data_IF_043496770156
#
_entry.id   IF_043496770156
#
_cell.length_a   1.000
_cell.length_b   1.000
_cell.length_c   1.000
_cell.angle_alpha   90.00
_cell.angle_beta   90.00
_cell.angle_gamma   90.00
#
_symmetry.space_group_name_H-M   'P 1'
#
loop_
_entity.id
_entity.type
_entity.pdbx_description
1 polymer ?
#
# COMPACT_ATOMS: atom_id res chain seq x y z
N UNK A 1 25.40 -17.98 18.73
CA UNK A 1 25.92 -17.01 17.64
C UNK A 1 24.72 -17.77 15.95
N UNK A 2 23.59 -17.47 15.73
CA UNK A 2 23.00 -17.23 14.67
C UNK A 2 23.58 -16.68 13.62
N UNK A 3 24.06 -17.42 12.87
CA UNK A 3 25.24 -16.74 11.53
C UNK A 3 23.65 -16.25 10.61
N UNK A 4 23.58 -14.54 10.80
CA UNK A 4 22.83 -13.98 9.82
C UNK A 4 23.00 -14.27 8.46
N UNK A 5 23.03 -15.35 7.80
CA UNK A 5 23.58 -15.30 6.22
C UNK A 5 22.57 -14.51 5.53
N UNK A 6 23.44 -12.83 5.10
CA UNK A 6 22.70 -12.47 4.15
C UNK A 6 22.72 -12.75 3.05
N UNK A 7 21.72 -13.12 2.27
CA UNK A 7 21.35 -14.00 1.17
C UNK A 7 20.94 -12.71 0.49
N UNK A 8 22.79 -12.24 -0.14
CA UNK A 8 22.54 -11.32 -1.68
C UNK A 8 21.77 -11.83 -2.75
N UNK A 9 20.50 -12.37 -2.73
CA UNK A 9 19.89 -12.95 -3.96
C UNK A 9 19.86 -11.33 -4.91
N UNK A 10 20.84 -11.68 -6.25
CA UNK A 10 21.20 -10.87 -7.09
C UNK A 10 19.49 -11.12 -7.93
N UNK A 11 18.45 -9.93 -7.59
CA UNK A 11 17.35 -9.92 -8.33
C UNK A 11 17.76 -9.69 -9.99
N UNK A 12 17.43 -10.72 -10.56
CA UNK A 12 18.01 -10.60 -12.32
C UNK A 12 16.82 -8.89 -12.68
N UNK A 13 17.78 -7.78 -12.31
CA UNK A 13 17.67 -6.79 -13.28
C UNK A 13 17.12 -6.99 -14.50
N UNK A 14 15.78 -6.65 -14.29
CA UNK A 14 15.19 -6.89 -15.80
C UNK A 14 14.98 -5.35 -15.95
N UNK A 15 15.11 -4.97 -17.57
CA UNK A 15 14.69 -3.49 -17.87
C UNK A 15 13.49 -3.52 -18.03
N UNK A 16 12.63 -2.62 -17.57
CA UNK A 16 11.45 -2.39 -17.57
C UNK A 16 10.61 -0.65 -17.87
N UNK A 17 9.86 -0.70 -18.64
CA UNK A 17 9.05 0.88 -19.16
C UNK A 17 8.18 1.45 -18.20
N UNK A 18 8.54 2.96 -17.86
CA UNK A 18 7.05 3.65 -17.25
C UNK A 18 6.07 4.29 -18.64
N UNK A 19 5.53 4.15 -19.27
CA UNK A 19 4.54 4.40 -20.40
C UNK A 19 3.80 5.49 -19.80
N UNK A 20 3.52 6.72 -20.04
CA UNK A 20 2.37 7.50 -19.76
C UNK A 20 1.31 8.08 -21.42
N UNK A 21 -0.11 8.00 -21.15
CA UNK A 21 -0.90 8.03 -22.34
C UNK A 21 -0.78 9.25 -23.54
N UNK A 22 0.38 10.13 -22.86
CA UNK A 22 0.55 11.51 -23.81
C UNK A 22 1.87 11.03 -24.35
N UNK A 23 2.39 9.81 -24.47
CA UNK A 23 3.81 9.34 -24.91
C UNK A 23 4.68 9.27 -24.35
N UNK A 24 4.72 10.21 -22.92
CA UNK A 24 6.37 10.36 -22.16
C UNK A 24 6.22 8.73 -21.53
N UNK A 25 8.06 8.58 -21.98
CA UNK A 25 8.11 7.07 -21.14
C UNK A 25 9.53 7.30 -20.45
N UNK A 26 9.91 6.60 -19.46
CA UNK A 26 11.10 6.33 -18.63
C UNK A 26 11.49 5.17 -18.56
N UNK A 27 12.48 4.95 -18.64
CA UNK A 27 13.15 3.51 -18.40
C UNK A 27 13.66 3.38 -16.97
N UNK A 28 13.89 2.41 -16.45
CA UNK A 28 14.38 1.91 -15.66
C UNK A 28 14.80 0.31 -15.15
N UNK A 29 14.96 -0.11 -14.19
CA UNK A 29 14.73 -2.18 -13.92
C UNK A 29 13.96 -2.37 -13.19
N UNK A 30 13.63 -3.13 -13.35
CA UNK A 30 12.38 -4.01 -12.86
C UNK A 30 12.73 -4.52 -11.35
N UNK A 31 11.14 -4.45 -10.01
CA UNK A 31 11.27 -5.04 -9.11
C UNK A 31 10.49 -5.41 -8.87
N UNK A 32 10.50 -6.97 -7.89
CA UNK A 32 9.57 -8.31 -7.15
C UNK A 32 8.50 -8.63 -8.90
N UNK A 33 7.86 -8.47 -9.61
CA UNK A 33 6.67 -9.34 -10.52
C UNK A 33 7.16 -8.76 -11.75
N UNK A 34 7.20 -9.83 -13.01
CA UNK A 34 7.76 -9.15 -14.28
C UNK A 34 6.30 -9.62 -15.18
N UNK A 35 5.99 -8.36 -15.81
CA UNK A 35 4.87 -8.44 -17.12
C UNK A 35 4.47 -7.26 -17.46
N UNK A 36 3.01 -6.74 -17.70
CA UNK A 36 2.83 -5.65 -18.03
C UNK A 36 1.29 -5.53 -16.70
N UNK A 37 1.43 -4.11 -16.10
CA UNK A 37 0.08 -3.37 -15.67
C UNK A 37 -0.42 -2.29 -16.21
N UNK A 38 -1.87 -1.78 -15.78
CA UNK A 38 -2.02 -0.77 -16.36
C UNK A 38 -2.56 0.16 -15.20
N UNK A 39 -2.71 1.55 -14.96
CA UNK A 39 -3.24 2.32 -14.10
C UNK A 39 -3.18 3.99 -14.19
N UNK A 40 -3.96 4.23 -13.07
CA UNK A 40 -3.75 6.19 -13.55
C UNK A 40 -2.49 5.97 -12.59
N UNK A 41 -1.37 6.67 -13.20
CA UNK A 41 -0.17 7.52 -12.47
C UNK A 41 -0.79 8.77 -11.58
N UNK A 42 0.05 8.22 -10.08
CA UNK A 42 -0.46 9.42 -9.12
C UNK A 42 1.59 9.37 -8.23
N UNK A 43 1.66 10.41 -7.60
CA UNK A 43 2.79 10.92 -6.70
C UNK A 43 2.68 10.52 -5.31
N UNK A 44 3.00 10.26 -4.57
CA UNK A 44 3.53 10.65 -3.32
C UNK A 44 4.72 10.86 -2.17
N UNK A 45 4.61 11.93 -1.54
CA UNK A 45 5.31 13.51 -1.30
C UNK A 45 6.29 12.94 0.29
N UNK A 46 5.24 11.53 0.75
CA UNK A 46 6.32 11.31 2.03
C UNK A 46 7.53 10.58 1.85
N UNK A 47 8.41 10.43 3.23
CA UNK A 47 9.93 10.70 2.92
C UNK A 47 9.81 8.87 3.77
N UNK A 48 8.62 8.63 4.12
CA UNK A 48 8.68 7.33 4.67
C UNK A 48 7.09 6.63 4.60
N UNK A 49 7.00 5.32 5.32
CA UNK A 49 5.30 5.09 5.27
C UNK A 49 5.26 4.01 4.00
N UNK A 50 6.03 3.83 2.75
CA UNK A 50 6.01 3.29 1.89
C UNK A 50 5.11 1.76 1.65
N UNK A 51 5.21 1.02 3.31
CA UNK A 51 4.49 -0.39 2.91
C UNK A 51 3.38 0.14 3.41
N UNK A 52 2.70 1.43 4.00
CA UNK A 52 1.26 2.22 4.37
C UNK A 52 0.57 2.28 3.35
N UNK A 53 1.38 2.91 2.67
CA UNK A 53 1.31 3.60 0.87
C UNK A 53 0.51 2.90 -0.20
N UNK A 54 1.57 1.11 -0.06
CA UNK A 54 1.17 -0.17 -0.61
C UNK A 54 -0.21 -0.99 -0.52
N UNK A 55 -0.38 -0.99 0.81
CA UNK A 55 -0.98 -1.62 0.98
C UNK A 55 -2.64 -0.24 1.48
N UNK A 56 -2.55 0.64 1.09
CA UNK A 56 -3.26 1.64 1.62
C UNK A 56 -4.82 1.23 0.58
N UNK A 57 -5.96 0.72 0.75
CA UNK A 57 -6.87 0.18 -0.16
C UNK A 57 -7.42 1.96 -1.16
N UNK A 58 -7.24 2.81 -0.28
CA UNK A 58 -6.97 4.34 -1.60
C UNK A 58 -6.51 4.11 -2.77
N UNK A 59 -5.00 3.21 -3.09
CA UNK A 59 -4.44 3.24 -4.34
C UNK A 59 -4.89 2.78 -5.12
N UNK A 60 -6.08 1.99 -4.91
CA UNK A 60 -6.43 0.80 -5.88
C UNK A 60 -6.45 1.32 -7.50
N UNK A 61 -6.38 0.79 -8.03
CA UNK A 61 -6.28 1.21 -9.59
C UNK A 61 -5.23 2.02 -9.93
N UNK A 62 -3.93 2.60 -8.95
CA UNK A 62 -3.27 3.43 -9.19
C UNK A 62 -2.09 3.08 -9.48
N UNK A 63 -0.99 3.31 -10.02
CA UNK A 63 0.54 3.28 -10.60
C UNK A 63 1.12 4.31 -9.68
N UNK A 64 1.99 4.04 -8.64
CA UNK A 64 2.23 5.15 -7.20
C UNK A 64 4.00 5.40 -7.72
N UNK A 65 3.81 6.52 -7.53
CA UNK A 65 5.59 7.19 -7.99
C UNK A 65 5.79 7.72 -6.05
N UNK A 66 6.88 7.42 -5.69
CA UNK A 66 7.22 8.04 -4.66
C UNK A 66 8.47 8.76 -4.94
N UNK A 67 8.28 10.13 -4.31
CA UNK A 67 9.05 11.54 -4.64
C UNK A 67 10.66 11.25 -3.68
N UNK A 68 10.45 10.12 -2.80
CA UNK A 68 11.57 10.25 -1.88
C UNK A 68 12.40 9.22 -2.76
N UNK A 69 13.96 9.42 -2.60
CA UNK A 69 15.12 8.89 -3.63
C UNK A 69 15.14 7.83 -3.04
N UNK A 70 15.28 6.90 -1.98
CA UNK A 70 16.06 5.91 -1.56
C UNK A 70 14.46 4.97 -0.91
N UNK A 71 13.77 3.85 -1.41
CA UNK A 71 12.92 3.18 -0.56
C UNK A 71 13.28 1.60 -0.67
N UNK A 72 12.72 0.46 0.19
CA UNK A 72 12.88 -0.46 1.09
C UNK A 72 13.96 -1.06 2.07
N UNK A 73 14.37 0.58 2.37
CA UNK A 73 15.32 0.51 3.57
C UNK A 73 15.28 -0.06 4.72
N UNK A 74 13.75 -0.16 5.42
CA UNK A 74 13.01 -0.64 6.72
C UNK A 74 12.58 -1.68 6.22
N UNK A 75 12.40 -2.73 4.65
CA UNK A 75 11.79 -3.92 4.60
C UNK A 75 10.47 -3.71 4.61
N UNK A 76 9.66 -4.71 5.04
CA UNK A 76 8.00 -4.48 5.18
C UNK A 76 7.96 -5.97 6.58
N UNK A 77 6.67 -5.41 7.16
CA UNK A 77 6.42 -6.14 8.69
C UNK A 77 4.61 -6.20 8.36
N UNK A 78 4.12 -7.00 9.39
CA UNK A 78 3.13 -7.14 9.24
C UNK A 78 2.58 -6.09 10.13
N UNK A 79 2.99 -5.57 11.19
CA UNK A 79 2.11 -4.14 11.95
C UNK A 79 1.73 -2.94 11.24
N UNK A 80 2.83 -3.06 10.18
CA UNK A 80 2.72 -1.41 8.78
C UNK A 80 1.82 -1.69 8.21
N UNK A 81 1.16 -2.84 8.14
CA UNK A 81 0.39 -3.16 6.70
C UNK A 81 -0.94 -2.16 7.22
N UNK A 82 -1.88 -1.42 6.33
CA UNK A 82 -2.83 -0.76 6.48
C UNK A 82 -4.13 -1.67 5.97
N UNK A 83 -3.76 -2.90 5.36
CA UNK A 83 -4.81 -3.84 5.04
C UNK A 83 -4.30 -5.29 4.53
N UNK A 84 -4.89 -6.68 4.48
CA UNK A 84 -4.36 -7.66 4.60
C UNK A 84 -3.61 -8.00 2.95
N UNK A 85 -3.45 -7.16 2.15
CA UNK A 85 -2.67 -6.97 0.98
C UNK A 85 -1.80 -5.74 0.37
N UNK A 86 -1.73 -5.28 -0.52
CA UNK A 86 -1.20 -4.68 -1.44
C UNK A 86 -2.36 -4.04 -2.62
N UNK A 87 -2.87 -2.64 -2.75
CA UNK A 87 -3.69 -2.30 -3.49
C UNK A 87 -3.56 -1.65 -4.69
N UNK A 88 -1.81 -1.05 -4.43
CA UNK A 88 -1.26 -0.44 -5.93
C UNK A 88 -1.24 -1.39 -7.22
N UNK A 89 -1.33 -0.48 -7.82
CA UNK A 89 -1.30 -1.63 -9.49
C UNK A 89 0.01 -1.67 -9.70
N UNK A 90 1.13 -0.66 -9.84
CA UNK A 90 2.35 -0.57 -9.71
C UNK A 90 3.29 0.70 -8.65
N UNK A 91 4.27 0.16 -8.70
CA UNK A 91 5.17 0.80 -7.79
C UNK A 91 6.27 1.57 -8.39
N UNK A 92 6.83 2.94 -8.68
CA UNK A 92 7.66 3.78 -8.89
C UNK A 92 8.58 4.05 -8.54
N UNK A 93 9.66 3.86 -8.16
CA UNK A 93 11.13 4.63 -7.34
C UNK A 93 12.47 4.58 -8.06
N UNK A 94 12.92 5.89 -7.62
CA UNK A 94 14.48 6.49 -7.35
C UNK A 94 15.43 5.35 -7.23
N UNK A 95 15.29 4.77 -6.61
CA UNK A 95 16.53 3.90 -6.10
C UNK A 95 15.81 2.83 -5.47
N UNK A 96 16.09 1.68 -5.34
CA UNK A 96 15.79 0.56 -4.34
C UNK A 96 17.07 0.25 -2.94
N UNK A 97 17.09 0.34 -2.17
CA UNK A 97 17.59 -0.27 -1.03
C UNK A 97 17.99 -1.21 -0.83
N UNK A 98 19.75 -1.77 -1.24
CA UNK A 98 20.18 -2.82 -1.55
C UNK A 98 19.56 -4.13 0.05
N UNK A 99 19.77 -3.15 1.18
CA UNK A 99 19.34 -3.83 2.53
C UNK A 99 18.15 -2.91 2.99
N UNK A 100 17.39 -4.08 3.04
CA UNK A 100 16.70 -3.74 4.38
C UNK A 100 17.20 -3.90 6.11
N UNK A 101 17.29 -2.85 6.67
CA UNK A 101 18.21 -2.48 8.19
C UNK A 101 17.26 -2.11 8.92
N UNK A 102 16.05 -2.69 9.06
CA UNK A 102 15.03 -2.44 10.31
C UNK A 102 15.23 -3.90 11.20
N UNK A 103 15.56 -3.64 12.28
CA UNK A 103 15.15 -4.84 13.19
C UNK A 103 13.51 -5.40 12.96
N UNK A 104 12.21 -4.93 12.82
CA UNK A 104 11.33 -5.25 12.61
C UNK A 104 11.02 -5.93 10.83
N UNK A 105 11.98 -5.73 10.33
CA UNK A 105 11.94 -6.26 8.87
C UNK A 105 11.21 -7.73 8.89
N UNK A 106 10.82 -8.14 7.67
CA UNK A 106 10.56 -9.57 7.81
C UNK A 106 10.83 -9.99 6.45
N UNK A 107 10.63 -9.11 5.62
CA UNK A 107 10.79 -9.38 3.90
C UNK A 107 11.52 -8.13 4.01
N UNK A 108 12.12 -8.38 2.24
CA UNK A 108 12.30 -7.49 1.31
C UNK A 108 10.97 -6.96 0.52
N UNK A 109 11.20 -5.79 0.09
CA UNK A 109 9.91 -4.97 -0.74
C UNK A 109 9.89 -5.77 -2.12
N UNK A 110 11.27 -6.29 -2.48
CA UNK A 110 10.93 -6.90 -3.79
C UNK A 110 10.41 -8.04 -3.79
N UNK A 111 10.92 -9.16 -2.45
CA UNK A 111 10.16 -10.47 -2.26
C UNK A 111 8.97 -9.87 -1.84
N UNK A 112 8.48 -8.74 -1.20
CA UNK A 112 6.31 -9.08 -0.69
C UNK A 112 6.28 -8.65 -2.26
N UNK A 113 6.37 -7.81 -3.31
CA UNK A 113 5.77 -7.80 -4.88
C UNK A 113 5.89 -8.96 -5.65
N UNK A 114 7.17 -9.99 -5.37
CA UNK A 114 6.49 -10.88 -6.19
C UNK A 114 5.45 -11.85 -5.82
N UNK A 115 5.42 -11.84 -4.73
CA UNK A 115 4.31 -12.70 -3.74
C UNK A 115 3.27 -12.15 -3.76
N UNK A 116 2.90 -10.92 -4.11
CA UNK A 116 1.95 -10.25 -4.53
C UNK A 116 1.97 -9.97 -5.83
N UNK A 117 2.68 -10.16 -6.76
CA UNK A 117 1.99 -10.10 -8.39
C UNK A 117 2.29 -8.53 -8.73
N UNK A 118 3.23 -8.14 -7.48
CA UNK A 118 3.13 -6.34 -7.94
C UNK A 118 4.40 -5.76 -8.76
N UNK A 119 4.26 -4.93 -9.80
CA UNK A 119 5.20 -4.47 -10.50
C UNK A 119 5.81 -3.32 -10.11
N UNK A 120 7.42 -3.51 -9.36
CA UNK A 120 7.79 -2.15 -9.43
C UNK A 120 9.01 -1.89 -10.45
N UNK A 121 9.39 -0.88 -10.46
CA UNK A 121 10.11 -0.11 -11.52
C UNK A 121 11.17 1.23 -10.64
N UNK A 122 12.21 0.76 -10.55
CA UNK A 122 13.34 1.48 -9.94
C UNK A 122 14.24 2.41 -10.85
N UNK A 123 14.87 3.53 -11.00
CA UNK A 123 16.02 4.24 -11.83
C UNK A 123 15.41 5.44 -12.55
N UNK A 124 14.02 5.40 -12.04
CA UNK A 124 13.09 6.71 -12.54
C UNK A 124 13.40 8.13 -12.27
N UNK A 125 13.34 8.91 -12.94
CA UNK A 125 13.36 10.06 -12.96
C UNK A 125 12.36 10.61 -12.32
N UNK A 126 11.78 10.28 -10.97
CA UNK A 126 10.83 10.48 -10.19
C UNK A 126 10.46 11.94 -10.26
N UNK A 127 11.73 12.41 -10.19
CA UNK A 127 11.54 14.40 -10.00
C UNK A 127 11.01 14.83 -11.30
N UNK A 128 11.23 14.47 -12.17
CA UNK A 128 10.97 14.52 -13.68
C UNK A 128 9.56 13.91 -13.93
N UNK A 129 9.05 12.90 -13.61
CA UNK A 129 7.72 12.38 -13.57
C UNK A 129 6.55 13.29 -12.36
N UNK A 130 6.93 13.56 -11.33
CA UNK A 130 6.61 14.02 -10.13
C UNK A 130 5.76 15.68 -11.20
N UNK A 131 6.89 16.26 -11.40
CA UNK A 131 6.55 17.64 -12.37
C UNK A 131 5.33 17.31 -13.10
N UNK A 132 5.84 16.67 -14.45
CA UNK A 132 5.31 16.33 -15.14
C UNK A 132 3.51 15.91 -14.61
N UNK A 133 3.18 15.35 -13.99
CA UNK A 133 1.87 14.78 -13.59
C UNK A 133 1.29 16.11 -12.83
N UNK A 134 2.43 16.65 -12.20
CA UNK A 134 1.59 18.34 -11.18
C UNK A 134 1.56 18.98 -12.32
N UNK A 135 2.03 19.28 -13.25
CA UNK A 135 1.47 20.48 -14.52
C UNK A 135 0.39 19.69 -15.38
N UNK A 136 -0.11 18.64 -15.61
CA UNK A 136 -1.03 18.12 -17.17
C UNK A 136 -2.18 17.06 -15.87
N UNK A 137 -1.74 17.15 -14.99
CA UNK A 137 -3.00 15.86 -14.10
C UNK A 137 -2.40 14.57 -14.25
N UNK A 138 -3.83 13.91 -13.26
CA UNK A 138 -3.39 12.23 -13.61
C UNK A 138 -3.84 11.67 -14.58
N UNK A 139 -2.73 10.72 -14.84
CA UNK A 139 -3.04 10.31 -16.60
C UNK A 139 -3.19 8.49 -16.79
N UNK A 140 -3.58 7.79 -17.09
CA UNK A 140 -3.21 6.63 -17.17
C UNK A 140 -1.45 6.26 -17.75
N UNK A 141 -1.41 5.06 -17.30
CA UNK A 141 -0.16 4.98 -17.72
C UNK A 141 0.38 3.59 -17.46
N UNK A 142 1.39 2.46 -18.17
CA UNK A 142 1.51 1.63 -18.27
C UNK A 142 3.04 1.36 -17.62
N UNK A 143 3.15 0.15 -16.73
CA UNK A 143 5.39 -0.63 -16.84
C UNK A 143 4.41 -1.83 -16.82
N UNK A 144 5.76 -2.08 -17.42
CA UNK A 144 5.71 -3.34 -18.16
C UNK A 144 7.43 -3.82 -18.39
N UNK A 145 7.79 -5.43 -18.40
CA UNK A 145 9.08 -5.31 -18.57
C UNK A 145 8.97 -6.30 -19.84
N UNK A 146 8.35 -6.37 -20.79
CA UNK A 146 8.27 -7.28 -21.87
C UNK A 146 7.46 -6.58 -23.39
N UNK A 147 6.95 -5.09 -22.69
CA UNK A 147 6.53 -4.31 -24.42
C UNK A 147 7.82 -3.51 -24.84
N UNK A 148 7.60 -2.64 -25.46
CA UNK A 148 8.35 -1.91 -26.35
C UNK A 148 7.79 -0.59 -25.86
N UNK A 149 8.10 0.81 -25.60
CA UNK A 149 8.09 2.15 -25.64
C UNK A 149 6.73 2.24 -26.12
N UNK A 150 6.67 2.03 -27.10
CA UNK A 150 5.48 2.63 -28.26
C UNK A 150 3.90 1.72 -27.92
N UNK A 151 4.33 0.12 -27.54
CA UNK A 151 3.41 -0.92 -27.11
C UNK A 151 2.98 -0.45 -25.59
N UNK A 152 3.74 0.15 -24.94
CA UNK A 152 3.63 0.15 -23.77
C UNK A 152 2.45 1.44 -23.20
N UNK A 153 3.00 2.72 -24.56
CA UNK A 153 2.11 3.90 -24.52
C UNK A 153 0.77 3.48 -25.06
N UNK A 154 0.63 2.62 -26.16
CA UNK A 154 -0.76 2.33 -26.60
C UNK A 154 -1.67 1.49 -25.04
N UNK A 155 -0.90 0.52 -24.40
CA UNK A 155 -1.18 0.06 -23.70
C UNK A 155 -2.00 1.01 -22.53
N UNK A 156 -1.21 1.83 -22.04
CA UNK A 156 -1.91 3.30 -21.18
C UNK A 156 -2.92 3.53 -21.82
N UNK A 157 -2.84 3.83 -22.87
CA UNK A 157 -3.75 4.81 -23.84
C UNK A 157 -5.11 3.71 -23.83
N UNK A 158 -5.14 2.55 -24.26
CA UNK A 158 -6.59 1.89 -24.13
C UNK A 158 -6.69 0.86 -22.69
N UNK A 159 -5.93 1.49 -21.57
CA UNK A 159 -6.35 1.20 -20.22
C UNK A 159 -7.43 1.69 -19.86
N UNK A 160 -8.20 1.79 -18.81
CA UNK A 160 -9.68 1.80 -18.50
C UNK A 160 -9.44 2.94 -17.83
N UNK A 161 -10.38 4.32 -17.78
CA UNK A 161 -10.14 5.50 -16.92
C UNK A 161 -10.44 4.85 -15.17
N UNK A 162 -10.24 5.83 -14.34
CA UNK A 162 -10.18 5.66 -12.87
C UNK A 162 -12.00 5.91 -13.00
N UNK A 163 -12.43 7.05 -13.44
CA UNK A 163 -13.68 7.52 -13.60
C UNK A 163 -14.48 6.72 -14.16
N UNK A 164 -15.86 6.34 -13.10
CA UNK A 164 -16.81 5.59 -13.46
C UNK A 164 -16.24 3.83 -12.87
N UNK A 165 -15.23 3.96 -12.22
CA UNK A 165 -14.92 2.80 -11.57
C UNK A 165 -15.35 2.47 -10.35
N UNK A 166 -15.90 1.12 -9.97
CA UNK A 166 -16.62 1.10 -8.67
C UNK A 166 -15.82 0.15 -7.55
N UNK A 167 -14.39 1.04 -7.25
CA UNK A 167 -12.81 0.85 -6.50
C UNK A 167 -13.76 0.30 -5.41
N UNK A 168 -14.72 0.97 -4.33
CA UNK A 168 -15.18 0.32 -3.64
C UNK A 168 -15.53 -1.49 -2.88
N UNK A 169 -16.79 -1.81 -4.22
CA UNK A 169 -16.91 -2.97 -4.58
C UNK A 169 -16.07 -3.95 -4.11
N UNK A 170 -15.08 -3.99 -4.87
CA UNK A 170 -13.55 -4.89 -4.77
C UNK A 170 -12.44 -4.51 -3.63
N UNK A 171 -12.94 -3.12 -2.51
CA UNK A 171 -11.84 -3.13 -1.43
C UNK A 171 -12.34 -3.42 -0.46
N UNK A 172 -13.65 -3.45 -0.29
CA UNK A 172 -14.59 -3.94 1.04
C UNK A 172 -14.62 -5.37 1.39
N UNK A 173 -14.43 -5.54 2.55
CA UNK A 173 -14.93 -6.64 3.36
C UNK A 173 -15.68 -7.73 2.91
N UNK A 174 -15.75 -9.21 2.09
CA UNK A 174 -16.56 -9.98 1.91
C UNK A 174 -17.61 -10.32 3.13
N UNK A 175 -16.91 -10.18 4.45
CA UNK A 175 -17.37 -11.01 5.91
C UNK A 175 -17.81 -9.61 6.63
N UNK A 176 -18.42 -9.78 7.74
CA UNK A 176 -18.66 -9.23 9.06
C UNK A 176 -17.59 -9.58 10.05
N UNK A 177 -16.11 -8.65 10.45
CA UNK A 177 -15.90 -9.23 11.49
C UNK A 177 -15.55 -7.96 12.69
N UNK A 178 -14.94 -8.44 13.86
CA UNK A 178 -15.02 -7.82 14.94
C UNK A 178 -13.65 -7.65 15.17
N UNK A 179 -12.98 -6.15 14.82
CA UNK A 179 -11.47 -5.72 15.32
C UNK A 179 -11.27 -5.83 16.35
N UNK A 180 -10.45 -7.03 17.00
CA UNK A 180 -10.26 -7.56 18.43
C UNK A 180 -9.04 -7.57 18.74
N UNK A 181 -7.83 -7.33 17.78
CA UNK A 181 -6.76 -8.45 18.53
C UNK A 181 -5.34 -7.25 18.44
N UNK A 182 -5.54 -6.38 17.24
CA UNK A 182 -3.97 -5.94 16.41
C UNK A 182 -3.81 -4.34 16.73
N UNK A 183 -4.72 -3.98 17.79
CA UNK A 183 -4.34 -2.31 18.06
C UNK A 183 -3.56 -1.74 18.87
N UNK A 184 -2.64 -2.53 19.35
CA UNK A 184 -1.70 -2.22 20.66
C UNK A 184 -0.81 -1.19 19.93
N UNK A 185 -0.51 -0.02 20.65
CA UNK A 185 0.21 0.96 20.51
C UNK A 185 1.98 0.40 20.40
N UNK A 186 3.05 -0.01 19.45
CA UNK A 186 3.60 -0.39 19.90
C UNK A 186 4.97 0.60 20.87
N UNK A 187 5.08 0.44 21.81
CA UNK A 187 6.01 1.01 22.68
C UNK A 187 7.57 0.50 22.23
N UNK A 188 8.30 1.64 21.79
CA UNK A 188 9.80 1.59 21.13
C UNK A 188 10.19 1.29 22.59
N UNK A 189 11.37 -0.20 22.44
CA UNK A 189 12.16 -0.44 23.88
C UNK A 189 12.96 0.85 24.27
N UNK A 190 13.40 0.92 25.49
CA UNK A 190 14.39 1.86 25.70
C UNK A 190 15.50 1.31 25.55
N UNK A 191 16.60 1.52 25.11
CA UNK A 191 17.69 0.36 24.59
C UNK A 191 18.57 0.80 26.45
N UNK A 192 18.37 1.45 26.73
CA UNK A 192 19.01 1.45 28.40
C UNK A 192 18.50 0.58 29.15
N UNK A 193 17.42 0.40 29.28
CA UNK A 193 16.54 -0.85 30.43
C UNK A 193 16.60 -2.29 29.94
N UNK A 194 16.83 -2.70 29.22
CA UNK A 194 17.16 -3.85 28.73
C UNK A 194 15.66 -4.36 28.42
N UNK A 195 14.71 -3.83 28.43
CA UNK A 195 13.33 -3.93 28.57
C UNK A 195 12.91 -4.43 27.02
N UNK A 196 12.59 -5.90 26.67
CA UNK A 196 12.08 -5.86 25.23
C UNK A 196 10.81 -4.73 25.08
N UNK A 197 10.65 -4.59 23.45
CA UNK A 197 9.35 -3.38 23.72
C UNK A 197 7.98 -4.27 23.91
N UNK A 198 7.57 -3.53 24.84
CA UNK A 198 5.91 -4.32 24.93
C UNK A 198 4.92 -2.83 24.13
N UNK A 199 3.82 -4.27 23.76
CA UNK A 199 2.86 -3.02 23.58
C UNK A 199 1.72 -2.65 24.71
N UNK A 200 1.17 -1.17 24.95
CA UNK A 200 0.65 -1.02 25.53
C UNK A 200 -1.06 -1.64 25.80
N UNK A 201 -1.65 -1.95 27.29
CA UNK A 201 -2.79 -2.63 27.42
C UNK A 201 -3.50 -1.51 26.35
N UNK A 202 -4.51 -2.10 26.21
CA UNK A 202 -5.54 -1.49 25.45
C UNK A 202 -6.62 -1.00 26.55
N UNK A 203 -7.68 0.62 26.57
CA UNK A 203 -8.38 0.51 27.25
C UNK A 203 -9.37 -0.21 27.03
N UNK A 204 -10.56 -0.08 28.46
CA UNK A 204 -11.64 -0.91 28.49
C UNK A 204 -12.49 -0.51 26.82
N UNK A 205 -13.02 -1.07 26.65
CA UNK A 205 -14.09 -0.68 25.82
C UNK A 205 -15.22 -0.56 25.81
N UNK A 206 -16.03 1.11 25.73
CA UNK A 206 -16.79 1.32 26.70
C UNK A 206 -18.13 1.07 25.40
N UNK A 207 -18.34 1.74 24.11
CA UNK A 207 -18.56 2.41 22.91
C UNK A 207 -18.57 0.90 22.31
N UNK A 208 -19.65 0.85 21.75
CA UNK A 208 -19.89 -0.63 20.54
C UNK A 208 -20.22 0.92 18.88
N UNK A 209 -19.03 0.31 17.77
CA UNK A 209 -19.64 1.06 16.51
C UNK A 209 -19.30 0.20 15.61
N UNK A 210 -20.41 0.72 14.71
CA UNK A 210 -20.01 -0.11 13.41
C UNK A 210 -19.28 0.58 12.25
N UNK A 211 -18.61 0.46 11.68
CA UNK A 211 -17.69 0.51 10.71
C UNK A 211 -18.19 0.06 9.41
N UNK A 212 -18.38 0.64 8.50
CA UNK A 212 -18.42 0.22 6.86
C UNK A 212 -17.37 0.36 5.96
N UNK A 213 -17.13 -0.73 5.67
CA UNK A 213 -15.62 -0.48 5.26
C UNK A 213 -15.37 -0.42 3.58
N UNK A 214 -15.21 0.73 3.15
CA UNK A 214 -15.31 1.29 1.76
C UNK A 214 -13.77 1.51 1.37
N UNK A 215 -12.92 0.52 1.77
CA UNK A 215 -11.56 -0.03 1.63
C UNK A 215 -11.09 1.11 3.03
N UNK A 216 -11.48 0.38 3.96
CA UNK A 216 -11.12 1.32 5.20
C UNK A 216 -9.95 0.71 5.49
N UNK A 217 -8.33 1.73 6.00
CA UNK A 217 -7.40 1.91 6.62
C UNK A 217 -6.92 0.70 8.24
N UNK A 218 -6.32 0.05 8.47
CA UNK A 218 -6.15 -0.85 9.63
C UNK A 218 -5.49 0.23 10.59
N UNK A 219 -4.83 1.29 10.39
CA UNK A 219 -4.74 2.41 11.15
C UNK A 219 -5.86 3.03 12.05
N UNK A 220 -7.07 3.31 11.38
CA UNK A 220 -8.65 3.74 11.65
C UNK A 220 -8.93 2.95 12.60
N UNK A 221 -8.87 1.31 12.23
CA UNK A 221 -9.49 0.83 13.04
C UNK A 221 -8.58 0.35 14.39
N UNK A 222 -7.53 0.86 14.33
CA UNK A 222 -6.12 0.56 15.63
C UNK A 222 -6.85 2.02 16.28
N UNK A 223 -6.50 3.06 16.03
CA UNK A 223 -7.29 4.33 16.79
C UNK A 223 -7.88 4.00 17.31
N UNK A 224 -9.26 3.41 16.79
CA UNK A 224 -10.97 3.61 17.20
C UNK A 224 -10.51 2.78 18.28
N UNK A 225 -9.86 1.55 18.24
CA UNK A 225 -9.81 0.89 19.58
C UNK A 225 -8.53 1.17 20.55
N UNK A 226 -8.11 1.80 19.97
CA UNK A 226 -7.13 2.54 21.11
C UNK A 226 -7.67 3.34 22.17
N UNK A 227 -8.74 4.39 21.20
CA UNK A 227 -10.20 5.03 22.35
C UNK A 227 -10.90 4.81 23.01
N UNK A 228 -10.96 3.50 22.95
CA UNK A 228 -12.00 2.29 24.05
C UNK A 228 -13.29 2.09 23.15
N UNK A 229 -13.37 1.99 21.73
CA UNK A 229 -14.59 1.27 21.38
C UNK A 229 -14.15 -0.07 20.50
N UNK A 230 -15.02 -1.09 20.81
CA UNK A 230 -15.30 -1.93 20.27
C UNK A 230 -15.64 -1.64 18.45
N UNK A 231 -14.92 -2.33 17.62
CA UNK A 231 -15.20 -1.93 16.23
C UNK A 231 -15.69 -3.11 15.42
N UNK A 232 -16.98 -2.85 15.04
CA UNK A 232 -17.63 -4.75 14.20
C UNK A 232 -17.64 -3.37 12.85
N UNK A 233 -16.78 -4.18 11.61
CA UNK A 233 -16.53 -4.20 10.30
C UNK A 233 -17.35 -4.63 9.24
N UNK A 234 -18.09 -4.04 8.85
CA UNK A 234 -19.49 -4.69 8.02
C UNK A 234 -18.97 -4.46 6.62
N UNK A 235 -19.46 -5.15 5.76
CA UNK A 235 -19.48 -4.67 3.98
C UNK A 235 -20.16 -2.75 3.68
N UNK A 236 -19.80 -2.49 2.67
CA UNK A 236 -19.96 -1.40 2.18
C UNK A 236 -21.65 -1.80 1.88
N UNK A 237 -22.06 -2.41 1.57
CA UNK A 237 -23.58 -2.62 0.86
C UNK A 237 -24.20 -3.21 2.17
N UNK A 238 -24.18 -3.07 3.24
CA UNK A 238 -25.06 -3.58 4.56
C UNK A 238 -25.89 -2.65 4.53
N UNK A 239 -27.05 -2.84 4.80
CA UNK A 239 -28.32 -2.15 5.04
C UNK A 239 -28.52 -1.26 6.20
N UNK A 240 -29.18 -0.30 6.21
CA UNK A 240 -29.37 0.70 7.69
C UNK A 240 -29.76 -0.64 8.38
N UNK A 241 -30.89 -1.17 8.35
CA UNK A 241 -31.80 -1.51 9.28
C UNK A 241 -30.81 -2.71 10.01
N UNK A 242 -29.84 -3.73 8.98
CA UNK A 242 -28.99 -4.05 9.69
C UNK A 242 -28.26 -4.19 10.61
N UNK A 243 -27.53 -2.66 10.25
CA UNK A 243 -27.02 -1.92 11.32
C UNK A 243 -27.46 -1.23 12.43
N UNK A 244 -28.66 -0.74 12.70
CA UNK A 244 -29.30 -0.46 13.48
C UNK A 244 -30.02 -1.89 14.15
N UNK A 245 -30.49 -2.73 14.05
CA UNK A 245 -30.21 -4.34 14.34
C UNK A 245 -29.14 -4.61 15.35
N UNK A 246 -27.81 -4.12 15.10
CA UNK A 246 -26.89 -4.49 16.12
C UNK A 246 -26.98 -3.50 17.26
N UNK A 247 -27.84 -2.60 17.20
CA UNK A 247 -27.36 -1.59 18.32
C UNK A 247 -26.15 -0.95 18.64
N UNK A 248 -25.52 0.02 17.83
CA UNK A 248 -24.27 0.29 18.10
C UNK A 248 -24.68 1.56 18.28
N UNK A 249 -23.34 2.12 18.96
CA UNK A 249 -23.58 3.66 19.77
C UNK A 249 -23.41 4.76 18.80
N UNK A 250 -22.53 3.92 18.00
CA UNK A 250 -22.60 4.80 16.65
C UNK A 250 -22.14 4.21 15.56
N UNK A 251 -21.83 4.69 14.38
CA UNK A 251 -21.49 4.17 13.00
C UNK A 251 -20.44 5.05 11.90
N UNK A 252 -19.49 4.23 12.07
CA UNK A 252 -18.44 5.01 11.17
C UNK A 252 -18.35 4.84 9.74
N UNK A 253 -18.17 6.09 9.16
CA UNK A 253 -17.93 5.85 7.40
C UNK A 253 -16.40 6.00 7.24
N UNK A 254 -16.09 4.73 6.70
CA UNK A 254 -14.61 4.69 6.45
C UNK A 254 -13.86 5.56 4.90
N UNK A 255 -12.72 5.68 4.84
CA UNK A 255 -12.05 6.28 3.78
C UNK A 255 -12.38 4.98 2.64
N UNK A 256 -12.44 4.89 1.23
CA UNK A 256 -11.70 4.46 0.84
C UNK A 256 -11.45 4.91 -0.69
N UNK A 257 -11.49 4.54 -2.01
CA UNK A 257 -10.82 4.13 -3.54
C UNK A 257 -11.58 6.12 -4.19
#
# INVERSE_FOLDING_TARGET
>A
PSTVRAHCQRHLHMKAILALEDGRTFEGESFGHTGTTTGEACFNTSMTGYQEIITDPSYRGQIVTMTYPLIGNYGINPEDAESSQPHVRGFVIGELSPVASSWRSRQTLPEYFSEHNVIGIEGVDTRALTKHLRSAGAMRSCISTELSADEAVKAAQNSSLMEGCDFVKGGSTSETYNWDGESRDWTIPNPSSGQEGNYRELPEAKYNIVAYDFGIKYDILRHLRQNGFNVKVVNSCTSAEDILAMNPDGVFLSNGP
#
